data_IF_462643824024
#
_entry.id   IF_462643824024
#
_cell.length_a   1.000
_cell.length_b   1.000
_cell.length_c   1.000
_cell.angle_alpha   90.00
_cell.angle_beta   90.00
_cell.angle_gamma   90.00
#
_symmetry.space_group_name_H-M   'P 1'
#
loop_
_entity.id
_entity.type
_entity.pdbx_description
1 polymer ?
#
# COMPACT_ATOMS: atom_id res chain seq x y z
N UNK A 1 21.76 -3.56 -5.21
CA UNK A 1 20.77 -2.18 -5.93
C UNK A 1 20.36 -1.53 -4.85
N UNK A 2 20.11 -0.48 -3.88
CA UNK A 2 19.26 -0.24 -3.21
C UNK A 2 18.24 0.56 -4.15
N UNK A 3 17.11 0.31 -3.97
CA UNK A 3 16.13 1.12 -4.86
C UNK A 3 15.51 2.15 -4.32
N UNK A 4 15.26 2.82 -4.70
CA UNK A 4 15.16 4.36 -4.09
C UNK A 4 13.42 4.60 -4.33
N UNK A 5 12.99 4.34 -3.04
CA UNK A 5 11.19 4.22 -2.63
C UNK A 5 11.03 5.60 -3.92
N UNK A 6 9.55 4.67 -4.61
CA UNK A 6 9.54 5.64 -5.99
C UNK A 6 8.05 4.62 -6.25
N UNK A 7 6.66 5.19 -6.83
CA UNK A 7 5.69 4.74 -7.37
C UNK A 7 6.05 3.83 -8.29
N UNK A 8 5.45 2.71 -7.98
CA UNK A 8 5.96 1.49 -9.21
C UNK A 8 4.23 1.25 -9.79
N UNK A 9 3.96 1.65 -11.25
CA UNK A 9 2.83 0.98 -12.23
C UNK A 9 3.05 -0.31 -11.85
N UNK A 10 1.80 -1.08 -11.43
CA UNK A 10 1.54 -2.61 -11.22
C UNK A 10 0.05 -2.84 -12.12
N UNK A 11 -0.71 -1.92 -12.95
CA UNK A 11 -1.71 -2.20 -13.68
C UNK A 11 -1.64 -1.19 -14.93
N UNK A 12 -1.80 -1.69 -16.07
CA UNK A 12 -2.16 -0.50 -17.36
C UNK A 12 -2.93 -1.20 -18.11
N UNK A 13 -4.04 0.37 -18.39
CA UNK A 13 -4.85 0.59 -18.85
C UNK A 13 -5.06 0.58 -20.39
N UNK A 14 -5.07 -0.12 -21.79
CA UNK A 14 -5.06 -0.03 -22.70
C UNK A 14 -6.15 0.78 -23.51
N UNK A 15 -6.20 1.43 -23.91
CA UNK A 15 -7.30 2.49 -24.25
C UNK A 15 -8.03 1.70 -25.41
N UNK A 16 -7.23 1.01 -26.08
CA UNK A 16 -7.15 0.60 -27.76
C UNK A 16 -8.50 -0.88 -27.72
N UNK A 17 -7.22 -1.78 -26.89
CA UNK A 17 -7.60 -3.10 -26.77
C UNK A 17 -8.81 -3.43 -25.83
N UNK A 18 -9.57 -2.18 -24.99
CA UNK A 18 -10.12 -2.83 -23.42
C UNK A 18 -9.04 -3.36 -22.60
N UNK A 19 -8.39 -3.96 -22.89
CA UNK A 19 -7.40 -4.62 -21.56
C UNK A 19 -6.91 -4.32 -20.54
N UNK A 20 -6.16 -4.81 -19.65
CA UNK A 20 -5.87 -4.79 -18.94
C UNK A 20 -4.34 -5.51 -19.03
N UNK A 21 -3.19 -4.68 -18.57
CA UNK A 21 -1.79 -5.50 -18.47
C UNK A 21 -1.97 -5.70 -17.03
N UNK A 22 -1.27 -6.56 -16.28
CA UNK A 22 -1.01 -6.96 -15.02
C UNK A 22 0.39 -6.90 -15.09
N UNK A 23 1.69 -5.79 -14.84
CA UNK A 23 3.32 -6.33 -14.77
C UNK A 23 3.22 -7.38 -13.48
N UNK A 24 3.34 -8.36 -13.68
CA UNK A 24 3.50 -9.93 -12.64
C UNK A 24 5.22 -9.70 -11.86
N UNK A 25 5.90 -9.33 -12.90
CA UNK A 25 7.43 -9.15 -12.35
C UNK A 25 7.74 -7.91 -11.58
N UNK A 26 7.25 -6.96 -11.92
CA UNK A 26 7.56 -5.81 -10.73
C UNK A 26 6.59 -6.12 -9.45
N UNK A 27 5.48 -6.39 -9.56
CA UNK A 27 4.73 -7.15 -8.35
C UNK A 27 5.60 -8.05 -7.54
N UNK A 28 6.39 -8.88 -8.30
CA UNK A 28 6.81 -9.86 -7.16
C UNK A 28 7.61 -9.34 -6.99
N UNK A 29 8.76 -8.76 -7.30
CA UNK A 29 10.11 -7.86 -7.18
C UNK A 29 9.50 -7.57 -5.25
N UNK A 30 8.12 -6.77 -5.02
CA UNK A 30 8.03 -6.02 -4.43
C UNK A 30 7.73 -6.83 -3.12
N UNK A 31 7.15 -8.10 -3.54
CA UNK A 31 6.02 -8.21 -2.57
C UNK A 31 6.61 -9.66 -1.81
N UNK A 32 7.50 -10.51 -2.81
CA UNK A 32 8.38 -11.34 -2.39
C UNK A 32 9.50 -11.21 -2.06
N UNK A 33 10.22 -9.71 -1.77
CA UNK A 33 11.30 -9.50 -1.17
C UNK A 33 11.45 -10.43 0.03
N UNK A 34 12.31 -10.66 0.73
CA UNK A 34 12.87 -11.56 1.35
C UNK A 34 12.50 -10.78 2.50
N UNK A 35 12.84 -9.29 3.24
CA UNK A 35 12.78 -8.27 4.31
C UNK A 35 10.77 -8.48 4.57
N UNK A 36 10.10 -8.99 3.47
CA UNK A 36 8.35 -8.53 3.93
C UNK A 36 7.72 -10.02 3.40
N UNK A 37 8.35 -10.61 2.19
CA UNK A 37 7.59 -11.99 1.83
C UNK A 37 6.75 -12.93 3.08
N UNK A 38 7.02 -12.76 4.70
CA UNK A 38 6.51 -13.91 5.43
C UNK A 38 5.77 -12.69 6.71
N UNK A 39 5.52 -11.66 6.47
CA UNK A 39 5.09 -10.16 7.32
C UNK A 39 3.36 -10.52 6.70
N UNK A 40 2.36 -10.38 7.71
CA UNK A 40 0.94 -9.82 6.96
C UNK A 40 1.18 -8.83 6.24
N UNK A 41 0.00 -8.70 4.86
CA UNK A 41 -0.26 -7.88 4.33
C UNK A 41 -1.46 -7.02 4.73
N UNK A 42 -1.29 -5.60 4.46
CA UNK A 42 -2.75 -4.80 4.59
C UNK A 42 -2.72 -4.17 3.41
N UNK A 43 -3.58 -4.78 2.82
CA UNK A 43 -4.21 -3.46 1.47
C UNK A 43 -4.69 -2.28 1.62
N UNK A 44 -3.70 -0.70 1.45
CA UNK A 44 -4.85 0.56 1.40
C UNK A 44 -5.02 0.76 0.04
N UNK A 45 -6.16 1.20 -0.25
CA UNK A 45 -6.86 1.20 -1.75
C UNK A 45 -7.31 2.66 -1.37
N UNK A 46 -7.61 4.04 -2.11
CA UNK A 46 -8.15 4.83 -2.15
C UNK A 46 -8.99 4.61 -3.87
N UNK A 47 -9.75 4.54 -4.13
CA UNK A 47 -10.92 4.79 -5.43
C UNK A 47 -11.96 5.74 -4.98
N UNK A 48 -12.23 6.48 -6.40
CA UNK A 48 -13.06 7.41 -6.58
C UNK A 48 -13.18 8.72 -8.01
N UNK A 49 -13.74 9.53 -7.75
CA UNK A 49 -13.84 9.77 -9.10
C UNK A 49 -12.26 10.90 -9.52
N UNK A 50 -12.07 11.07 -10.65
CA UNK A 50 -10.80 11.56 -11.21
C UNK A 50 -10.82 13.24 -11.15
N UNK A 51 -9.56 13.83 -10.28
CA UNK A 51 -9.38 14.79 -9.57
C UNK A 51 -9.86 15.67 -8.34
N UNK A 52 -10.47 14.65 -7.82
CA UNK A 52 -11.20 14.41 -6.12
C UNK A 52 -9.78 14.30 -4.90
N UNK A 53 -8.33 14.97 -5.29
CA UNK A 53 -7.07 14.37 -4.82
C UNK A 53 -6.83 13.37 -4.15
N UNK A 54 -7.05 12.29 -4.78
CA UNK A 54 -6.59 10.40 -4.61
C UNK A 54 -5.12 10.74 -4.32
N UNK A 55 -4.43 11.29 -5.10
CA UNK A 55 -2.82 11.33 -5.07
C UNK A 55 -2.35 12.01 -4.18
N UNK A 56 -2.96 12.96 -3.60
CA UNK A 56 -2.94 14.09 -2.47
C UNK A 56 -3.31 13.15 -1.46
N UNK A 57 -3.87 12.76 -0.87
CA UNK A 57 -4.54 11.72 0.39
C UNK A 57 -2.99 10.85 0.21
N UNK A 58 -2.77 9.85 -0.64
CA UNK A 58 -2.05 8.75 -0.52
C UNK A 58 -0.71 9.67 -0.25
N UNK A 59 -0.16 10.87 -0.52
CA UNK A 59 1.11 11.90 -0.06
C UNK A 59 1.00 12.12 1.06
N UNK A 60 -0.13 12.50 1.74
CA UNK A 60 -0.04 12.66 3.41
C UNK A 60 0.09 11.09 4.25
N UNK A 61 -0.66 10.02 3.42
CA UNK A 61 -0.67 8.35 4.39
C UNK A 61 1.20 8.39 4.17
N UNK A 62 1.57 8.74 3.19
CA UNK A 62 3.26 8.26 2.98
C UNK A 62 3.69 9.13 3.99
N UNK A 63 3.68 10.27 4.16
CA UNK A 63 4.71 11.01 5.09
C UNK A 63 3.85 10.77 6.82
N UNK A 64 2.53 9.77 6.76
CA UNK A 64 2.19 9.38 8.41
C UNK A 64 3.59 8.42 8.14
N UNK A 65 3.43 7.31 7.61
CA UNK A 65 3.96 6.15 7.77
C UNK A 65 5.36 6.35 8.04
N UNK A 66 5.86 7.16 6.92
CA UNK A 66 7.49 7.35 7.46
C UNK A 66 8.32 8.08 8.68
N UNK A 67 7.00 8.83 9.25
CA UNK A 67 7.13 9.48 10.55
C UNK A 67 6.87 8.66 11.64
N UNK A 68 6.20 7.59 11.37
CA UNK A 68 5.93 6.41 12.35
C UNK A 68 7.45 5.63 12.89
N UNK A 69 7.94 5.18 11.23
CA UNK A 69 8.95 4.60 11.51
C UNK A 69 10.43 4.89 12.04
N UNK A 70 10.56 6.65 11.69
CA UNK A 70 12.01 7.01 12.12
C UNK A 70 11.84 7.26 14.15
N UNK A 71 10.49 7.08 14.10
CA UNK A 71 10.08 6.75 16.15
C UNK A 71 10.11 5.15 16.71
N UNK A 72 9.75 4.40 15.66
CA UNK A 72 10.08 2.94 16.36
C UNK A 72 11.28 2.16 16.41
N UNK A 73 12.44 2.85 15.85
CA UNK A 73 14.12 2.37 15.73
C UNK A 73 14.76 2.63 17.09
N UNK A 74 13.71 3.14 17.82
CA UNK A 74 14.30 3.26 19.62
C UNK A 74 13.26 2.31 20.52
N UNK A 75 12.14 1.76 19.67
CA UNK A 75 11.39 0.68 20.84
C UNK A 75 11.39 -0.49 20.23
N UNK A 76 11.80 -1.51 20.24
CA UNK A 76 11.66 -2.79 19.61
C UNK A 76 10.06 -3.31 20.32
N UNK A 77 9.55 -3.53 18.40
CA UNK A 77 7.74 -3.67 19.13
C UNK A 77 7.86 -5.72 19.57
N UNK A 78 7.02 -5.85 20.72
CA UNK A 78 6.16 -7.05 20.85
C UNK A 78 4.54 -6.20 20.51
N UNK A 79 4.11 -6.49 19.12
CA UNK A 79 3.00 -5.87 19.11
C UNK A 79 2.10 -7.11 19.11
N UNK A 80 1.75 -7.72 20.37
CA UNK A 80 1.33 -8.39 21.00
C UNK A 80 -0.35 -7.53 21.10
N UNK A 81 -0.88 -7.26 20.32
CA UNK A 81 -2.41 -7.65 20.86
C UNK A 81 -3.86 -7.03 19.48
N UNK A 82 -4.90 -8.03 19.39
CA UNK A 82 -6.31 -7.86 18.39
C UNK A 82 -6.35 -6.22 18.77
N UNK A 83 -7.44 -6.00 18.13
CA UNK A 83 -8.42 -5.02 18.56
C UNK A 83 -7.79 -3.79 17.97
N UNK A 84 -8.03 -3.37 16.56
CA UNK A 84 -8.72 -2.10 16.04
C UNK A 84 -9.77 -2.36 14.83
N UNK A 85 -11.03 -2.63 15.12
CA UNK A 85 -12.12 -2.06 14.61
C UNK A 85 -12.70 -0.65 14.74
N UNK A 86 -12.51 0.13 13.72
CA UNK A 86 -13.72 1.05 13.58
C UNK A 86 -13.46 2.24 13.18
N UNK A 87 -13.83 2.04 11.58
CA UNK A 87 -14.16 3.58 10.91
C UNK A 87 -14.72 3.25 10.11
N UNK A 88 -16.13 3.55 10.32
CA UNK A 88 -17.03 3.97 9.09
C UNK A 88 -17.39 5.03 8.72
N UNK A 89 -17.04 4.96 7.30
CA UNK A 89 -18.16 6.10 6.68
C UNK A 89 -17.26 5.80 4.73
N UNK A 90 -18.33 4.82 4.30
CA UNK A 90 -18.20 5.07 3.02
C UNK A 90 -17.50 4.34 2.04
N UNK A 91 -17.28 2.76 1.85
CA UNK A 91 -16.74 1.71 1.31
C UNK A 91 -14.72 1.68 1.79
N UNK A 92 -14.30 1.18 2.75
CA UNK A 92 -12.99 0.61 2.99
C UNK A 92 -13.60 -0.87 2.96
N UNK A 93 -13.56 -1.76 1.63
CA UNK A 93 -13.89 -3.24 2.01
C UNK A 93 -12.00 -3.22 1.87
N UNK A 94 -12.25 -3.36 3.38
CA UNK A 94 -10.88 -4.41 4.06
C UNK A 94 -11.13 -5.85 4.02
N UNK A 95 -10.92 -6.71 2.99
CA UNK A 95 -10.70 -8.15 3.32
C UNK A 95 -9.38 -8.58 3.11
N UNK A 96 -9.39 -9.35 4.48
CA UNK A 96 -8.40 -9.89 4.95
C UNK A 96 -8.52 -11.42 5.03
N UNK A 97 -8.45 -12.44 4.25
CA UNK A 97 -8.41 -13.82 4.58
C UNK A 97 -7.04 -13.92 5.38
#
# INVERSE_FOLDING_TARGET
MRVEPGPVQIVTVSKDDHSFGLDTEALSQILLAPEVQDKNVVVLSVAGAFRKGKSFLLDFMLRYMYRKVSRAATRSPRLTCPDIISAQSTQAKITCR
#
